data_IF_549715032403
#
_entry.id   IF_549715032403
#
_cell.length_a   1.000
_cell.length_b   1.000
_cell.length_c   1.000
_cell.angle_alpha   90.00
_cell.angle_beta   90.00
_cell.angle_gamma   90.00
#
_symmetry.space_group_name_H-M   'P 1'
#
loop_
_entity.id
_entity.type
_entity.pdbx_description
1 polymer ?
#
# COMPACT_ATOMS: atom_id res chain seq x y z
N UNK A 1 -9.36 6.67 26.27
CA UNK A 1 -8.50 5.54 26.08
C UNK A 1 -7.79 5.98 24.35
N UNK A 2 -6.55 6.79 24.50
CA UNK A 2 -6.20 6.90 22.98
C UNK A 2 -5.27 5.71 22.68
N UNK A 3 -6.12 4.80 21.58
CA UNK A 3 -5.93 3.45 21.10
C UNK A 3 -4.68 3.88 20.03
N UNK A 4 -3.43 3.00 20.25
CA UNK A 4 -2.39 2.85 19.40
C UNK A 4 -2.42 2.05 18.44
N UNK A 5 -2.16 2.76 17.36
CA UNK A 5 -2.17 1.83 16.07
C UNK A 5 -0.88 2.38 15.42
N UNK A 6 -0.30 0.95 14.66
CA UNK A 6 0.01 0.39 13.62
C UNK A 6 0.45 0.96 11.97
N UNK A 7 0.55 1.67 11.54
CA UNK A 7 -0.16 1.55 9.71
C UNK A 7 1.54 1.92 9.22
N UNK A 8 1.30 0.53 8.13
CA UNK A 8 2.22 0.40 6.67
C UNK A 8 1.23 1.55 5.52
N UNK A 9 2.47 2.88 5.23
CA UNK A 9 1.91 3.46 3.85
C UNK A 9 2.66 2.93 2.72
N UNK A 10 2.07 1.78 1.81
CA UNK A 10 2.62 1.12 1.07
C UNK A 10 2.79 2.05 -0.41
N UNK A 11 3.90 2.27 -1.18
CA UNK A 11 3.81 3.35 -2.02
C UNK A 11 4.51 2.44 -3.59
N UNK A 12 3.74 2.21 -4.37
CA UNK A 12 3.81 1.77 -6.17
C UNK A 12 5.08 2.99 -6.21
N UNK A 13 5.89 2.30 -7.00
CA UNK A 13 6.90 3.30 -7.61
C UNK A 13 7.39 2.84 -9.04
N UNK A 14 6.35 1.75 -9.60
CA UNK A 14 6.65 0.89 -11.07
C UNK A 14 6.42 2.26 -11.97
N UNK A 15 7.00 1.79 -13.35
CA UNK A 15 6.99 2.52 -14.38
C UNK A 15 5.89 3.07 -14.66
N UNK A 16 4.92 2.97 -14.46
CA UNK A 16 3.15 2.91 -15.16
C UNK A 16 2.86 4.46 -13.62
N UNK A 17 3.43 4.32 -12.80
CA UNK A 17 3.30 5.71 -11.45
C UNK A 17 3.71 6.61 -12.20
N UNK A 18 4.68 6.90 -13.29
CA UNK A 18 5.54 8.24 -13.57
C UNK A 18 4.11 9.14 -14.40
N UNK A 19 2.93 7.66 -14.64
CA UNK A 19 2.42 8.73 -16.07
C UNK A 19 1.20 9.61 -15.19
N UNK A 20 0.53 10.76 -15.56
CA UNK A 20 -0.32 11.16 -15.29
C UNK A 20 -0.24 11.85 -14.06
N UNK A 21 0.66 12.17 -13.83
CA UNK A 21 0.85 13.07 -11.88
C UNK A 21 0.57 11.97 -10.71
N UNK A 22 0.94 10.47 -11.22
CA UNK A 22 0.09 9.91 -10.10
C UNK A 22 1.15 9.34 -8.72
N UNK A 23 2.84 9.31 -9.60
CA UNK A 23 3.59 9.28 -8.27
C UNK A 23 3.49 10.40 -7.28
N UNK A 24 3.48 11.78 -7.92
CA UNK A 24 3.25 13.03 -7.39
C UNK A 24 2.16 13.03 -6.63
N UNK A 25 1.42 12.69 -6.77
CA UNK A 25 -0.09 12.89 -6.07
C UNK A 25 0.36 11.64 -4.39
N UNK A 26 0.48 10.32 -5.20
CA UNK A 26 0.64 9.38 -4.14
C UNK A 26 1.60 10.27 -3.00
N UNK A 27 3.04 10.30 -3.40
CA UNK A 27 4.22 11.43 -2.42
C UNK A 27 3.93 12.47 -1.63
N UNK A 28 2.55 13.36 -2.80
CA UNK A 28 2.16 14.53 -1.66
C UNK A 28 1.17 13.98 -0.73
N UNK A 29 0.65 12.78 -0.58
CA UNK A 29 -0.44 12.61 0.37
C UNK A 29 0.59 11.95 1.13
N UNK A 30 1.74 11.12 0.77
CA UNK A 30 2.27 10.09 1.94
C UNK A 30 3.39 11.20 3.49
N UNK A 31 3.72 12.41 2.15
CA UNK A 31 4.11 13.40 3.22
C UNK A 31 3.24 14.21 4.04
N UNK A 32 1.81 14.64 3.37
CA UNK A 32 0.50 14.52 4.25
C UNK A 32 0.17 13.68 5.83
N UNK A 33 0.11 12.56 4.96
CA UNK A 33 -0.25 11.71 6.49
C UNK A 33 0.53 10.97 6.74
N UNK A 34 2.49 11.22 7.07
CA UNK A 34 3.52 10.99 8.00
C UNK A 34 3.35 12.44 8.68
N UNK A 35 2.87 13.80 8.36
CA UNK A 35 2.72 15.05 9.35
C UNK A 35 1.58 14.73 10.05
N UNK A 36 0.50 14.48 9.73
CA UNK A 36 -0.72 14.09 10.27
C UNK A 36 -0.42 13.05 11.20
N UNK A 37 -0.07 12.37 11.41
CA UNK A 37 0.58 11.16 12.10
C UNK A 37 1.42 11.90 13.60
N UNK A 38 2.17 12.52 13.09
CA UNK A 38 3.43 13.35 13.78
C UNK A 38 2.61 14.07 14.44
N UNK A 39 1.79 14.62 13.87
CA UNK A 39 1.14 15.98 14.56
C UNK A 39 0.15 15.35 15.70
N UNK A 40 -0.73 15.02 14.74
CA UNK A 40 -2.00 14.51 16.04
C UNK A 40 -1.72 13.23 16.54
N UNK A 41 -1.42 12.37 16.02
CA UNK A 41 -1.56 10.84 16.85
C UNK A 41 0.22 10.74 17.10
N UNK A 42 1.03 11.06 17.99
CA UNK A 42 2.39 11.06 18.08
C UNK A 42 2.55 9.38 18.49
N UNK A 43 1.53 9.07 19.23
CA UNK A 43 1.64 7.48 19.78
C UNK A 43 1.56 6.34 18.72
N UNK A 44 1.13 6.89 17.57
CA UNK A 44 1.14 5.73 16.48
C UNK A 44 2.46 5.79 15.61
N UNK A 45 2.68 4.70 15.34
CA UNK A 45 3.81 3.96 13.90
C UNK A 45 3.22 4.16 13.09
N UNK A 46 3.87 4.91 11.52
CA UNK A 46 3.92 5.22 10.79
C UNK A 46 4.90 4.51 10.01
N UNK A 47 5.22 3.24 8.85
CA UNK A 47 6.34 2.88 8.32
C UNK A 47 6.17 3.09 6.71
N UNK A 48 6.91 2.97 6.20
CA UNK A 48 6.98 3.50 4.78
C UNK A 48 7.91 2.86 3.90
N UNK A 49 6.85 1.92 3.08
CA UNK A 49 6.91 1.08 2.21
C UNK A 49 6.87 1.47 0.38
N UNK A 50 8.44 1.45 -0.21
CA UNK A 50 8.13 1.61 -1.50
C UNK A 50 8.24 0.25 -2.04
N UNK A 51 7.73 -0.08 -3.26
CA UNK A 51 7.55 -1.10 -4.14
C UNK A 51 7.72 -1.00 -5.39
N UNK A 52 8.58 -1.42 -6.19
CA UNK A 52 8.61 -1.86 -7.56
C UNK A 52 8.82 -3.27 -8.06
N UNK A 53 9.72 -3.41 -8.71
CA UNK A 53 10.46 -4.87 -9.11
C UNK A 53 10.61 -5.60 -7.47
N UNK A 54 10.99 -4.70 -6.81
CA UNK A 54 11.54 -4.89 -5.20
C UNK A 54 10.56 -4.39 -4.58
N UNK A 55 10.95 -4.35 -3.27
CA UNK A 55 10.68 -3.64 -1.99
C UNK A 55 11.20 -3.20 -1.04
N UNK A 56 10.96 -1.59 -0.09
CA UNK A 56 12.13 -1.46 0.66
C UNK A 56 11.70 -0.48 1.33
N UNK A 57 12.32 -0.81 2.67
CA UNK A 57 11.65 0.23 3.70
C UNK A 57 12.36 1.72 3.51
N UNK A 58 11.03 2.64 3.32
CA UNK A 58 11.91 4.43 3.43
C UNK A 58 11.89 5.01 5.00
N UNK A 59 12.49 5.86 4.78
CA UNK A 59 12.36 7.02 5.62
C UNK A 59 11.61 7.84 5.47
N UNK A 60 10.49 8.57 6.43
CA UNK A 60 9.92 10.00 6.42
C UNK A 60 10.59 11.21 6.02
N UNK A 61 12.06 11.23 6.28
CA UNK A 61 12.99 12.20 5.66
C UNK A 61 13.27 12.06 4.09
N UNK A 62 13.00 10.67 3.52
CA UNK A 62 13.56 10.55 1.92
C UNK A 62 12.85 10.86 1.28
N UNK A 63 10.93 11.02 1.91
CA UNK A 63 9.82 11.14 1.12
C UNK A 63 10.31 12.20 -0.08
N UNK A 64 10.47 13.57 0.25
CA UNK A 64 10.82 14.59 -0.56
C UNK A 64 11.44 14.00 -1.99
N UNK A 65 12.43 13.59 -1.38
CA UNK A 65 13.62 13.67 -2.34
C UNK A 65 13.36 12.34 -3.40
N UNK A 66 11.92 11.08 -2.54
CA UNK A 66 11.58 10.10 -3.49
C UNK A 66 10.84 10.19 -4.96
N UNK A 67 11.17 9.49 -6.22
CA UNK A 67 10.78 9.13 -7.24
C UNK A 67 10.77 7.88 -7.55
N UNK A 68 9.80 7.83 -8.70
CA UNK A 68 9.58 6.13 -9.31
C UNK A 68 10.33 5.70 -9.86
N UNK A 69 11.12 4.35 -9.95
CA UNK A 69 11.81 3.56 -10.15
C UNK A 69 11.85 2.75 -11.64
N UNK A 70 12.30 3.56 -12.36
CA UNK A 70 12.99 3.18 -13.53
C UNK A 70 13.39 1.94 -14.33
N UNK A 71 14.40 1.32 -13.22
CA UNK A 71 15.37 0.65 -13.45
C UNK A 71 14.93 -0.64 -12.87
N UNK A 72 13.86 -0.29 -12.20
CA UNK A 72 12.88 -1.19 -11.47
C UNK A 72 11.32 -1.38 -12.16
N UNK A 73 11.05 -1.49 -13.12
CA UNK A 73 9.40 -0.56 -13.69
C UNK A 73 7.91 -1.85 -13.25
N UNK A 74 8.82 -2.89 -12.83
CA UNK A 74 7.45 -3.75 -12.32
C UNK A 74 6.91 -3.80 -11.35
N UNK A 75 5.37 -4.28 -10.77
CA UNK A 75 5.12 -4.08 -9.56
C UNK A 75 4.79 -4.96 -9.00
N UNK A 76 5.66 -5.45 -7.75
CA UNK A 76 5.72 -6.67 -6.95
C UNK A 76 5.24 -6.59 -5.99
N UNK A 77 3.72 -6.72 -5.84
CA UNK A 77 2.92 -6.42 -5.00
C UNK A 77 3.36 -7.51 -3.41
N UNK A 78 3.68 -8.67 -3.93
CA UNK A 78 3.50 -9.52 -3.15
C UNK A 78 4.82 -9.35 -1.68
N UNK A 79 5.93 -8.91 -2.57
CA UNK A 79 7.36 -8.55 -1.72
C UNK A 79 6.83 -7.03 -0.98
N UNK A 80 6.10 -6.29 -1.31
CA UNK A 80 5.76 -5.27 -0.90
C UNK A 80 4.92 -5.86 0.35
N UNK A 81 3.88 -6.51 0.37
CA UNK A 81 2.97 -6.90 1.22
C UNK A 81 4.18 -7.92 2.76
N UNK A 82 4.80 -8.50 2.03
CA UNK A 82 5.63 -9.52 2.64
C UNK A 82 6.66 -8.33 3.73
N UNK A 83 6.85 -7.67 3.24
CA UNK A 83 7.77 -6.36 4.07
C UNK A 83 7.01 -5.32 5.18
N UNK A 84 5.67 -4.85 4.51
CA UNK A 84 4.69 -4.59 5.39
C UNK A 84 4.26 -5.03 6.49
N UNK A 85 3.85 -6.45 6.25
CA UNK A 85 3.34 -7.51 7.50
C UNK A 85 4.59 -7.48 8.53
N UNK A 86 5.78 -7.50 7.79
CA UNK A 86 7.33 -7.86 8.53
C UNK A 86 7.52 -7.06 9.65
N UNK A 87 7.19 -5.55 9.13
CA UNK A 87 7.13 -4.61 9.86
C UNK A 87 6.06 -4.47 11.05
N UNK A 88 4.61 -4.73 10.59
CA UNK A 88 3.77 -4.78 11.86
C UNK A 88 3.67 -5.46 12.62
N UNK A 89 4.32 -7.56 12.05
CA UNK A 89 4.56 -7.76 13.49
C UNK A 89 5.48 -7.34 14.55
N UNK A 90 6.40 -6.38 14.36
CA UNK A 90 7.61 -5.96 15.57
C UNK A 90 6.90 -4.77 15.94
N UNK A 91 5.63 -4.38 15.83
CA UNK A 91 5.07 -3.42 16.44
C UNK A 91 3.87 -3.81 17.76
N UNK A 92 3.79 -3.41 18.67
CA UNK A 92 2.89 -3.91 20.00
C UNK A 92 1.28 -3.19 19.74
N UNK A 93 0.91 -2.76 18.80
CA UNK A 93 -0.36 -1.82 18.85
C UNK A 93 -1.47 -2.94 18.39
N UNK A 94 -2.73 -3.06 19.26
CA UNK A 94 -3.70 -3.77 18.81
C UNK A 94 -4.31 -3.19 17.20
N UNK A 95 -4.09 -2.15 16.64
CA UNK A 95 -4.96 -2.10 16.04
C UNK A 95 -3.92 -1.98 14.43
N UNK A 96 -3.74 -2.51 13.49
CA UNK A 96 -2.51 -2.76 12.38
C UNK A 96 -3.12 -2.86 10.75
N UNK A 97 -2.72 -1.70 10.06
CA UNK A 97 -3.20 -0.92 8.94
C UNK A 97 -2.10 -0.91 7.56
N UNK A 98 -2.17 -2.05 6.66
CA UNK A 98 -1.90 -1.55 5.30
C UNK A 98 -2.57 -0.28 4.57
N UNK A 99 -1.86 0.58 4.44
CA UNK A 99 -2.35 1.58 3.23
C UNK A 99 -1.78 1.72 2.24
N UNK A 100 -2.43 1.06 0.95
CA UNK A 100 -1.60 0.73 -0.30
C UNK A 100 -2.08 1.93 -1.38
N UNK A 101 -1.00 2.34 -2.10
CA UNK A 101 -1.79 3.59 -3.29
C UNK A 101 -0.55 2.43 -5.18
N UNK A 102 -1.23 2.56 -5.17
CA UNK A 102 -0.96 1.40 -6.85
C UNK A 102 -1.69 2.19 -7.98
N UNK A 103 -1.07 1.91 -9.25
CA UNK A 103 -2.26 2.43 -10.64
C UNK A 103 -2.36 1.00 -11.19
N UNK A 104 -1.83 -0.31 -10.91
CA UNK A 104 -1.97 -1.49 -11.99
C UNK A 104 -1.98 -2.70 -11.26
N UNK A 105 -1.83 -3.82 -12.03
CA UNK A 105 -1.74 -4.97 -11.47
C UNK A 105 -0.66 -5.74 -11.24
N UNK A 106 -0.79 -6.36 -9.99
CA UNK A 106 0.90 -7.18 -9.90
C UNK A 106 2.16 -7.66 -11.05
N UNK A 107 2.66 -7.23 -11.80
CA UNK A 107 3.27 -7.84 -12.94
C UNK A 107 4.73 -8.73 -12.24
N UNK A 108 4.91 -8.12 -10.91
CA UNK A 108 5.96 -9.31 -10.36
C UNK A 108 6.00 -10.07 -9.09
N UNK A 109 6.53 -11.18 -8.83
CA UNK A 109 6.84 -12.00 -8.01
C UNK A 109 8.46 -12.15 -7.48
N UNK A 110 8.32 -12.84 -6.34
CA UNK A 110 9.73 -13.26 -5.68
C UNK A 110 9.51 -15.22 -6.35
N UNK A 111 10.64 -15.89 -6.85
CA UNK A 111 10.80 -17.34 -7.13
C UNK A 111 11.70 -17.81 -7.14
N UNK A 112 12.64 -18.97 -6.02
CA UNK A 112 13.74 -19.32 -5.82
C UNK A 112 14.69 -17.96 -5.66
N UNK A 113 14.57 -17.21 -4.68
CA UNK A 113 15.62 -15.99 -4.90
C UNK A 113 15.71 -14.94 -5.98
N UNK A 114 15.21 -15.19 -7.01
CA UNK A 114 14.94 -14.32 -8.59
C UNK A 114 13.29 -13.60 -8.62
N UNK A 115 13.54 -12.25 -8.79
CA UNK A 115 11.75 -11.55 -9.47
C UNK A 115 11.85 -12.49 -10.75
N UNK A 116 10.95 -12.89 -10.78
CA UNK A 116 9.91 -13.34 -11.78
C UNK A 116 8.96 -11.83 -12.39
N UNK A 117 9.08 -11.48 -13.74
CA UNK A 117 8.10 -10.43 -13.84
C UNK A 117 7.70 -10.69 -15.27
N UNK A 118 6.56 -10.20 -15.64
CA UNK A 118 5.66 -10.85 -17.12
C UNK A 118 4.62 -9.64 -16.91
N UNK A 119 4.14 -9.00 -18.54
CA UNK A 119 2.91 -8.07 -18.92
C UNK A 119 2.56 -8.67 -19.97
N UNK A 120 1.38 -8.77 -20.18
CA UNK A 120 0.46 -8.77 -19.04
C UNK A 120 0.68 -9.36 -17.85
N UNK A 121 -0.13 -9.52 -16.63
CA UNK A 121 0.26 -10.33 -15.39
C UNK A 121 0.22 -11.78 -15.62
N UNK A 122 1.19 -12.66 -15.11
CA UNK A 122 0.92 -13.94 -15.08
C UNK A 122 0.09 -14.31 -14.33
N UNK A 123 -1.06 -15.68 -14.24
CA UNK A 123 -1.94 -16.17 -13.38
C UNK A 123 -1.17 -16.04 -12.11
N UNK A 124 0.07 -17.21 -12.01
CA UNK A 124 0.98 -17.35 -10.94
C UNK A 124 1.23 -15.77 -9.96
N UNK A 125 1.21 -15.02 -10.85
CA UNK A 125 2.09 -13.76 -10.04
C UNK A 125 0.87 -12.78 -9.40
N UNK A 126 -0.51 -12.88 -10.22
CA UNK A 126 -1.29 -12.77 -9.48
C UNK A 126 -2.03 -13.89 -8.01
N UNK A 127 -2.10 -15.14 -8.24
CA UNK A 127 -2.37 -16.13 -7.11
C UNK A 127 -1.54 -15.32 -6.22
N UNK A 128 -0.23 -15.79 -5.70
CA UNK A 128 1.01 -15.49 -5.09
C UNK A 128 0.30 -14.09 -4.42
N UNK A 129 -0.12 -12.95 -4.88
CA UNK A 129 -0.33 -11.71 -4.61
C UNK A 129 -1.33 -12.12 -3.86
N UNK A 130 -2.79 -12.78 -4.12
CA UNK A 130 -4.07 -13.10 -3.73
C UNK A 130 -3.52 -13.59 -2.08
N UNK A 131 -2.38 -14.52 -2.37
CA UNK A 131 -2.06 -15.11 -0.90
C UNK A 131 -1.57 -14.05 -0.02
N UNK A 132 -0.84 -13.48 -0.07
CA UNK A 132 0.04 -12.57 0.74
C UNK A 132 -1.44 -11.33 1.22
N UNK A 133 -2.23 -11.45 0.40
CA UNK A 133 -3.52 -10.22 0.95
C UNK A 133 -3.93 -11.01 2.05
N UNK A 134 -4.71 -12.09 1.88
CA UNK A 134 -4.87 -13.45 2.61
C UNK A 134 -4.26 -13.68 3.78
N UNK A 135 -3.00 -14.11 4.16
CA UNK A 135 -1.99 -13.92 5.00
C UNK A 135 -1.85 -12.94 5.68
N UNK A 136 -2.21 -11.39 5.66
CA UNK A 136 -2.36 -10.25 6.10
C UNK A 136 -3.69 -10.27 6.73
N UNK A 137 -4.98 -10.33 5.54
CA UNK A 137 -5.83 -10.30 6.81
C UNK A 137 -6.21 -11.83 7.89
N UNK A 138 -5.67 -12.66 7.70
CA UNK A 138 -5.64 -13.70 9.11
C UNK A 138 -4.53 -13.18 9.96
N UNK A 139 -3.60 -12.12 9.47
CA UNK A 139 -2.95 -11.73 10.56
C UNK A 139 -3.87 -10.47 11.44
N UNK A 140 -5.03 -10.25 11.05
CA UNK A 140 -5.82 -8.89 11.93
C UNK A 140 -4.85 -7.67 11.37
N UNK A 141 -4.29 -7.70 10.09
CA UNK A 141 -4.12 -6.50 9.36
C UNK A 141 -5.45 -5.83 8.46
N UNK A 142 -6.05 -4.88 8.55
CA UNK A 142 -6.65 -4.08 7.87
C UNK A 142 -5.82 -3.23 6.68
N UNK A 143 -6.64 -3.69 5.33
CA UNK A 143 -5.63 -3.18 4.10
C UNK A 143 -6.70 -2.49 2.96
N UNK A 144 -6.14 -1.34 3.58
CA UNK A 144 -7.09 -0.80 2.44
C UNK A 144 -6.34 -0.03 1.24
N UNK A 145 -6.80 -0.14 0.14
CA UNK A 145 -6.33 -0.14 -1.45
C UNK A 145 -6.78 1.06 -2.23
N UNK A 146 -5.66 2.35 -2.55
CA UNK A 146 -5.91 3.35 -3.12
C UNK A 146 -5.87 3.28 -4.97
N UNK A 147 -6.64 2.98 -5.71
CA UNK A 147 -6.14 2.67 -7.40
C UNK A 147 -6.87 3.45 -7.76
N UNK A 148 -5.38 3.68 -8.51
CA UNK A 148 -4.99 5.20 -9.52
C UNK A 148 -5.48 4.90 -10.82
N UNK A 149 -5.82 3.30 -10.94
CA UNK A 149 -6.74 3.16 -12.30
C UNK A 149 -7.82 2.59 -12.67
N UNK A 150 -8.53 2.77 -13.54
CA UNK A 150 -9.85 1.80 -14.01
C UNK A 150 -10.04 1.04 -15.56
N UNK A 151 -8.42 0.37 -15.59
CA UNK A 151 -8.54 -0.54 -16.19
C UNK A 151 -9.52 -1.66 -15.62
N UNK A 152 -10.06 -2.38 -16.46
CA UNK A 152 -10.80 -3.48 -16.56
C UNK A 152 -10.20 -4.80 -16.00
N UNK A 153 -9.47 -4.85 -16.22
CA UNK A 153 -8.29 -6.08 -15.60
C UNK A 153 -7.90 -5.98 -14.10
N UNK A 154 -7.57 -4.59 -13.56
CA UNK A 154 -7.63 -4.07 -12.75
C UNK A 154 -8.84 -3.68 -11.41
N UNK A 155 -9.92 -3.71 -12.36
CA UNK A 155 -11.22 -3.90 -11.11
C UNK A 155 -11.09 -5.46 -10.75
N UNK A 156 -11.26 -6.42 -12.14
CA UNK A 156 -11.51 -7.84 -11.71
C UNK A 156 -10.16 -7.82 -10.11
N UNK A 157 -8.96 -7.88 -10.84
CA UNK A 157 -8.10 -7.90 -9.62
C UNK A 157 -8.66 -7.61 -7.94
N UNK A 158 -9.07 -6.28 -8.00
CA UNK A 158 -9.56 -5.71 -6.94
C UNK A 158 -10.46 -6.31 -6.08
N UNK A 159 -11.55 -6.88 -7.59
CA UNK A 159 -12.82 -7.52 -6.95
C UNK A 159 -12.29 -9.19 -5.95
N UNK A 160 -11.04 -9.63 -6.79
CA UNK A 160 -10.55 -10.96 -6.26
C UNK A 160 -10.13 -10.59 -4.55
N UNK A 161 -9.18 -9.44 -4.59
CA UNK A 161 -8.49 -8.93 -3.13
C UNK A 161 -9.98 -8.47 -2.63
N UNK A 162 -10.87 -7.82 -2.83
CA UNK A 162 -11.87 -8.01 -1.76
C UNK A 162 -12.76 -9.24 -1.18
N UNK A 163 -12.48 -10.40 -1.88
CA UNK A 163 -13.42 -11.58 -1.18
C UNK A 163 -12.17 -12.43 0.12
N UNK A 164 -10.76 -11.55 0.01
CA UNK A 164 -9.96 -12.31 0.99
C UNK A 164 -9.06 -11.14 2.07
N UNK A 165 -9.44 -9.85 1.39
CA UNK A 165 -8.75 -8.84 2.20
C UNK A 165 -9.93 -8.53 3.60
N UNK A 166 -9.80 -7.89 4.46
CA UNK A 166 -10.15 -7.33 5.68
C UNK A 166 -10.95 -5.81 5.43
N UNK A 167 -9.37 -5.13 4.66
CA UNK A 167 -9.93 -3.34 4.51
C UNK A 167 -11.04 -3.48 2.95
N UNK A 168 -11.06 -2.11 2.43
CA UNK A 168 -11.45 -1.52 1.73
C UNK A 168 -10.30 -1.35 0.43
N UNK A 169 -11.64 -0.91 -0.76
CA UNK A 169 -10.71 -0.47 -2.11
C UNK A 169 -11.17 0.33 -2.73
N UNK A 170 -10.82 1.56 -2.97
CA UNK A 170 -10.91 2.80 -3.34
C UNK A 170 -10.37 3.00 -4.73
N UNK A 171 -11.44 3.47 -5.64
CA UNK A 171 -10.98 3.72 -6.92
C UNK A 171 -11.02 5.66 -7.18
N UNK A 172 -9.97 6.01 -7.34
CA UNK A 172 -9.84 7.37 -7.34
C UNK A 172 -9.14 8.34 -8.64
N UNK A 173 -8.71 9.19 -8.84
CA UNK A 173 -7.75 9.82 -9.13
C UNK A 173 -6.80 10.56 -8.86
N UNK A 174 -5.66 10.85 -9.14
CA UNK A 174 -4.53 11.67 -8.45
C UNK A 174 -4.86 13.00 -7.85
N UNK A 175 -5.49 13.93 -8.74
CA UNK A 175 -5.85 14.87 -7.58
C UNK A 175 -7.18 14.53 -6.66
N UNK A 176 -8.26 13.80 -6.49
CA UNK A 176 -8.52 13.19 -5.55
C UNK A 176 -8.28 12.27 -4.30
N UNK A 177 -6.93 11.94 -4.84
CA UNK A 177 -6.33 10.97 -3.61
C UNK A 177 -6.60 10.92 -2.20
N UNK A 178 -5.75 11.95 -1.83
CA UNK A 178 -5.66 12.96 -0.77
C UNK A 178 -7.03 12.93 -0.08
N UNK A 179 -8.23 13.49 -0.81
CA UNK A 179 -9.53 13.36 0.08
C UNK A 179 -9.82 11.49 0.73
N UNK A 180 -9.88 11.03 -0.06
CA UNK A 180 -9.98 9.55 0.29
C UNK A 180 -8.92 8.71 0.84
N UNK A 181 -8.32 8.93 0.96
CA UNK A 181 -6.88 8.45 2.03
C UNK A 181 -6.75 9.14 3.33
N UNK A 182 -6.84 10.38 3.44
CA UNK A 182 -6.83 10.87 4.73
C UNK A 182 -7.85 10.85 5.21
N UNK A 183 -9.32 10.90 4.44
CA UNK A 183 -10.91 10.91 4.55
C UNK A 183 -11.13 9.44 5.52
N UNK A 184 -10.05 8.50 4.79
CA UNK A 184 -10.59 6.96 5.26
C UNK A 184 -9.49 6.86 6.45
N UNK A 185 -8.41 7.15 6.55
CA UNK A 185 -7.57 7.05 7.60
C UNK A 185 -7.90 7.52 8.78
N UNK A 186 -8.33 9.29 9.08
CA UNK A 186 -9.61 9.82 9.66
C UNK A 186 -10.44 9.07 10.73
N UNK A 187 -11.08 8.52 9.63
CA UNK A 187 -12.34 7.61 9.76
C UNK A 187 -12.42 6.39 10.48
N UNK A 188 -10.79 5.40 10.15
CA UNK A 188 -10.99 4.60 10.79
C UNK A 188 -10.40 5.04 12.22
N UNK A 189 -9.61 6.02 12.26
CA UNK A 189 -9.02 6.60 13.68
C UNK A 189 -10.64 6.56 14.97
N UNK A 190 -11.11 7.05 13.89
CA UNK A 190 -12.62 7.76 15.08
C UNK A 190 -13.10 6.63 15.58
N UNK A 191 -13.18 5.33 14.74
CA UNK A 191 -13.67 4.14 14.45
C UNK A 191 -12.49 3.41 16.21
N UNK A 192 -11.61 3.20 16.06
CA UNK A 192 -10.79 2.63 16.73
C UNK A 192 -10.85 3.12 18.36
N UNK A 193 -10.87 4.44 18.28
CA UNK A 193 -10.92 5.46 19.64
C UNK A 193 -12.58 5.09 20.34
N UNK A 194 -13.71 4.47 19.56
CA UNK A 194 -15.16 4.56 19.78
C UNK A 194 -15.28 3.31 20.20
N UNK A 195 -14.54 2.26 19.63
CA UNK A 195 -14.21 0.84 20.06
C UNK A 195 -13.60 0.40 21.59
#
# INVERSE_FOLDING_TARGET
KRTRSAVVLMLDMSGSMARDEKFFAAKKVALALHTLIQTYFPQDRLHLVGFSSYARALKGRDLACLNWDLDNPYTNMEEGLMLAKALLRREHAPNKQIIMVSDGEPTAHKEGGKVFFQFPPHPRTLARTLLEFKKCAASGIDLNIFMLGQEASLLQFVQQVSKVNRGRAFYTTPNNLGHYLLGDFRWQKRKWISA
#
